data_IF_614540067436
#
_entry.id   IF_614540067436
#
_cell.length_a   1.000
_cell.length_b   1.000
_cell.length_c   1.000
_cell.angle_alpha   90.00
_cell.angle_beta   90.00
_cell.angle_gamma   90.00
#
_symmetry.space_group_name_H-M   'P 1'
#
loop_
_entity.id
_entity.type
_entity.pdbx_description
1 polymer ?
#
# COMPACT_ATOMS: atom_id res chain seq x y z
N UNK A 1 24.21 4.22 -18.51
CA UNK A 1 22.69 4.61 -18.83
C UNK A 1 22.52 6.02 -17.86
N UNK A 2 22.00 7.28 -18.50
CA UNK A 2 21.33 8.18 -17.89
C UNK A 2 20.05 8.29 -17.96
N UNK A 3 19.40 8.56 -16.66
CA UNK A 3 18.12 9.35 -16.76
C UNK A 3 17.68 10.73 -18.07
N UNK A 4 16.94 10.18 -18.59
CA UNK A 4 16.65 11.24 -19.79
C UNK A 4 15.34 12.17 -19.53
N UNK A 5 14.35 11.60 -19.00
CA UNK A 5 12.93 12.04 -18.69
C UNK A 5 12.25 11.34 -17.16
N UNK A 6 11.63 12.31 -16.56
CA UNK A 6 10.91 11.78 -15.84
C UNK A 6 9.87 12.62 -15.69
N UNK A 7 8.52 11.86 -15.89
CA UNK A 7 7.45 12.42 -16.12
C UNK A 7 6.20 12.26 -15.28
N UNK A 8 5.54 12.83 -14.54
CA UNK A 8 4.18 12.47 -14.04
C UNK A 8 3.14 11.82 -14.87
N UNK A 9 2.21 11.27 -14.88
CA UNK A 9 1.43 10.56 -15.44
C UNK A 9 0.00 10.64 -14.42
N UNK A 10 -1.34 11.29 -14.30
CA UNK A 10 -2.41 11.00 -13.65
C UNK A 10 -2.95 10.47 -14.71
N UNK A 11 -3.53 9.15 -14.41
CA UNK A 11 -4.92 8.36 -14.60
C UNK A 11 -5.86 8.39 -13.55
N UNK A 12 -6.83 8.45 -14.21
CA UNK A 12 -8.59 8.54 -13.80
C UNK A 12 -9.05 6.78 -13.85
N UNK A 13 -8.86 5.68 -13.10
CA UNK A 13 -9.09 4.37 -13.49
C UNK A 13 -11.22 4.66 -12.79
N UNK A 14 -11.95 4.16 -13.51
CA UNK A 14 -13.25 4.44 -13.25
C UNK A 14 -13.53 2.83 -12.23
N UNK A 15 -14.36 3.11 -11.53
CA UNK A 15 -14.64 1.74 -10.36
C UNK A 15 -15.98 1.37 -11.29
N UNK A 16 -16.39 -0.25 -11.32
CA UNK A 16 -17.16 -0.61 -11.34
C UNK A 16 -17.88 -1.10 -9.64
N UNK A 17 -19.11 -0.27 -9.66
CA UNK A 17 -19.60 -0.93 -7.79
C UNK A 17 -20.83 -0.72 -8.22
N UNK A 18 -21.22 -1.98 -7.71
CA UNK A 18 -22.87 -2.10 -7.86
C UNK A 18 -24.03 -0.84 -7.16
N UNK A 19 -23.44 -0.48 -6.59
CA UNK A 19 -24.29 0.66 -5.27
C UNK A 19 -22.93 1.88 -5.21
N UNK A 20 -23.64 2.99 -5.24
CA UNK A 20 -22.86 4.19 -4.03
C UNK A 20 -22.29 4.21 -3.23
N UNK A 21 -20.58 3.31 -3.02
CA UNK A 21 -20.38 3.87 -1.69
C UNK A 21 -19.98 4.91 -1.38
N UNK A 22 -19.95 5.42 -0.47
CA UNK A 22 -19.64 6.89 0.03
C UNK A 22 -18.22 7.03 0.46
N UNK A 23 -17.54 7.91 0.38
CA UNK A 23 -16.26 7.80 0.52
C UNK A 23 -15.74 8.10 1.73
N UNK A 24 -14.77 7.99 2.61
CA UNK A 24 -14.51 8.36 4.18
C UNK A 24 -14.89 10.35 4.13
N UNK A 25 -14.53 10.90 2.95
CA UNK A 25 -14.90 11.80 2.88
C UNK A 25 -16.46 12.74 2.58
N UNK A 26 -17.56 11.35 2.70
CA UNK A 26 -18.72 11.37 1.98
C UNK A 26 -19.35 11.82 1.20
N UNK A 27 -18.29 11.95 -0.33
CA UNK A 27 -18.97 12.11 -1.38
C UNK A 27 -18.64 10.57 -2.08
N UNK A 28 -19.80 10.11 -3.02
CA UNK A 28 -19.52 8.99 -3.86
C UNK A 28 -18.03 8.89 -4.33
N UNK A 29 -17.63 7.76 -4.75
CA UNK A 29 -16.19 7.27 -4.94
C UNK A 29 -16.34 6.58 -6.31
N UNK A 30 -16.67 6.92 -7.16
CA UNK A 30 -16.75 6.14 -9.00
C UNK A 30 -15.59 6.36 -9.66
N UNK A 31 -14.19 6.58 -8.82
CA UNK A 31 -13.05 6.49 -9.55
C UNK A 31 -11.74 6.90 -8.65
N UNK A 32 -10.43 6.02 -9.54
CA UNK A 32 -9.18 6.26 -8.61
C UNK A 32 -8.01 6.69 -9.05
N UNK A 33 -8.00 8.06 -8.70
CA UNK A 33 -6.82 8.84 -8.98
C UNK A 33 -5.37 7.88 -8.99
N UNK A 34 -4.48 7.63 -10.12
CA UNK A 34 -3.51 7.48 -10.19
C UNK A 34 -2.41 7.93 -10.44
N UNK A 35 -1.06 8.32 -9.89
CA UNK A 35 -0.15 8.97 -9.89
C UNK A 35 1.20 8.10 -10.79
N UNK A 36 0.91 8.20 -12.21
CA UNK A 36 2.37 6.87 -12.19
C UNK A 36 3.54 7.72 -12.56
N UNK A 37 4.50 7.48 -12.19
CA UNK A 37 6.55 8.20 -12.51
C UNK A 37 6.49 7.18 -13.05
N UNK A 38 6.66 7.92 -14.80
CA UNK A 38 7.48 7.08 -15.77
C UNK A 38 9.18 7.82 -15.99
N UNK A 39 9.36 7.22 -16.11
CA UNK A 39 11.16 7.54 -15.98
C UNK A 39 11.47 6.99 -17.18
N UNK A 40 12.61 7.53 -18.27
CA UNK A 40 13.07 7.45 -19.64
C UNK A 40 14.56 7.32 -19.34
N UNK A 41 15.54 6.49 -20.04
CA UNK A 41 16.65 6.33 -20.20
C UNK A 41 17.45 6.62 -21.85
N UNK A 42 18.41 7.21 -21.65
CA UNK A 42 19.58 7.04 -23.01
C UNK A 42 19.69 5.70 -23.96
N UNK A 43 19.21 4.68 -23.02
CA UNK A 43 19.49 3.52 -23.33
C UNK A 43 17.91 2.78 -23.81
N UNK A 44 17.22 3.73 -23.74
CA UNK A 44 15.16 2.59 -24.19
C UNK A 44 14.79 2.16 -23.21
N UNK A 45 15.65 2.06 -22.06
CA UNK A 45 14.72 1.17 -21.18
C UNK A 45 13.90 2.25 -20.19
N UNK A 46 12.66 2.03 -19.90
CA UNK A 46 11.62 2.77 -19.45
C UNK A 46 11.45 2.04 -18.36
N UNK A 47 11.48 2.34 -16.96
CA UNK A 47 11.04 2.44 -15.53
C UNK A 47 9.95 2.84 -15.45
N UNK A 48 8.56 2.29 -14.63
CA UNK A 48 7.64 2.58 -14.14
C UNK A 48 7.04 2.53 -12.64
N UNK A 49 6.62 3.60 -12.06
CA UNK A 49 6.52 3.72 -10.53
C UNK A 49 5.31 4.63 -9.87
N UNK A 50 4.53 4.58 -9.03
CA UNK A 50 3.42 4.58 -8.52
C UNK A 50 3.84 5.94 -6.90
N UNK A 51 3.63 7.17 -7.13
CA UNK A 51 3.67 8.05 -6.19
C UNK A 51 2.04 7.92 -5.48
N UNK A 52 1.76 8.16 -4.06
CA UNK A 52 0.59 8.21 -3.27
C UNK A 52 0.29 9.61 -4.17
N UNK A 53 -1.27 9.74 -4.39
CA UNK A 53 -2.19 11.07 -4.21
C UNK A 53 -3.37 11.27 -4.05
N UNK A 54 -3.93 10.16 -3.86
CA UNK A 54 -5.88 10.34 -3.09
C UNK A 54 -5.92 11.96 -3.64
N UNK A 55 -6.64 12.49 -2.75
CA UNK A 55 -6.96 13.64 -2.88
C UNK A 55 -6.09 14.99 -3.08
N UNK A 56 -4.90 14.79 -3.16
CA UNK A 56 -3.96 16.04 -3.25
C UNK A 56 -3.14 15.21 -4.38
N UNK A 57 -3.61 14.64 -5.09
CA UNK A 57 -2.49 14.27 -6.83
C UNK A 57 -1.80 15.53 -7.34
N UNK A 58 -2.40 16.65 -7.67
CA UNK A 58 -1.74 17.93 -7.83
C UNK A 58 -0.26 18.25 -7.53
N UNK A 59 -0.12 17.96 -5.68
CA UNK A 59 1.43 18.58 -5.22
C UNK A 59 1.82 17.45 -5.44
N UNK A 60 1.40 16.26 -5.63
CA UNK A 60 2.52 14.97 -5.78
C UNK A 60 2.96 15.14 -7.36
N UNK A 61 1.94 15.61 -7.94
CA UNK A 61 2.74 15.70 -9.70
C UNK A 61 3.53 16.78 -9.87
N UNK A 62 3.63 18.03 -8.80
CA UNK A 62 4.25 19.56 -8.83
C UNK A 62 5.54 19.05 -8.37
N UNK A 63 5.46 17.83 -7.39
CA UNK A 63 6.53 17.35 -6.27
C UNK A 63 7.53 16.67 -7.56
N UNK A 64 6.90 15.76 -8.27
CA UNK A 64 7.55 15.02 -9.19
C UNK A 64 8.14 16.17 -10.04
N UNK A 65 7.64 16.55 -11.06
CA UNK A 65 7.98 17.70 -12.02
C UNK A 65 8.84 18.60 -11.74
N UNK A 66 9.12 18.93 -10.64
CA UNK A 66 9.10 20.39 -10.75
C UNK A 66 10.39 20.56 -9.09
N UNK A 67 10.06 19.46 -8.60
CA UNK A 67 11.44 19.22 -7.00
C UNK A 67 12.18 17.84 -7.63
N UNK A 68 11.88 16.65 -8.07
CA UNK A 68 12.15 15.64 -7.74
C UNK A 68 13.27 15.79 -8.88
N UNK A 69 12.51 15.66 -10.08
CA UNK A 69 13.03 15.38 -12.03
C UNK A 69 14.36 16.19 -12.01
N UNK A 70 14.58 17.69 -12.09
CA UNK A 70 15.79 18.44 -12.16
C UNK A 70 16.48 18.09 -11.31
N UNK A 71 16.79 17.54 -10.16
CA UNK A 71 17.94 16.80 -9.07
C UNK A 71 17.92 15.53 -9.65
N UNK A 72 17.45 14.66 -10.59
CA UNK A 72 17.69 13.09 -10.99
C UNK A 72 18.19 13.18 -12.76
N UNK A 73 17.58 14.11 -13.34
CA UNK A 73 17.86 14.07 -15.00
C UNK A 73 19.57 14.21 -15.13
N UNK A 74 20.15 13.19 -15.68
CA UNK A 74 21.30 13.25 -16.26
C UNK A 74 22.08 12.36 -15.45
N UNK A 75 21.64 11.37 -14.48
CA UNK A 75 21.99 10.83 -13.39
C UNK A 75 22.14 9.56 -13.62
N UNK A 76 22.63 8.19 -13.35
CA UNK A 76 22.70 6.85 -13.76
C UNK A 76 21.61 6.26 -12.78
N UNK A 77 20.76 5.74 -13.44
CA UNK A 77 19.41 5.30 -12.32
C UNK A 77 20.06 3.75 -11.29
N UNK A 78 20.92 3.46 -11.73
CA UNK A 78 21.60 2.27 -10.92
C UNK A 78 22.48 2.73 -9.77
N UNK A 79 22.49 3.77 -9.57
CA UNK A 79 23.00 5.05 -8.22
C UNK A 79 21.69 4.48 -7.49
N UNK A 80 20.80 3.82 -6.93
CA UNK A 80 19.14 4.02 -6.70
C UNK A 80 19.79 4.16 -4.92
N UNK A 81 20.55 3.83 -4.11
CA UNK A 81 20.63 4.19 -3.12
C UNK A 81 21.37 6.14 -3.02
N UNK A 82 22.48 6.07 -4.00
CA UNK A 82 23.15 7.13 -3.85
C UNK A 82 21.69 8.62 -3.79
N UNK A 83 20.79 7.94 -4.77
CA UNK A 83 19.86 9.44 -5.64
C UNK A 83 19.09 9.41 -4.16
N UNK A 84 18.57 8.38 -3.58
CA UNK A 84 17.68 8.46 -2.32
C UNK A 84 18.40 9.08 -1.46
N UNK A 85 19.82 9.03 -1.22
CA UNK A 85 20.28 9.82 -0.12
C UNK A 85 20.52 10.96 -0.26
N UNK A 86 20.61 11.61 -1.69
CA UNK A 86 20.56 12.88 -2.08
C UNK A 86 19.58 13.40 -1.63
N UNK A 87 18.31 12.77 -2.56
CA UNK A 87 16.87 13.25 -2.27
C UNK A 87 16.77 13.74 -0.77
N UNK A 88 16.73 12.77 0.06
CA UNK A 88 16.53 12.76 1.38
C UNK A 88 17.51 13.90 2.00
N UNK A 89 18.45 13.88 2.11
CA UNK A 89 19.47 15.34 2.33
C UNK A 89 19.12 16.51 1.95
N UNK A 90 19.03 16.39 0.45
CA UNK A 90 18.76 17.86 -0.35
C UNK A 90 17.54 18.52 -0.29
N UNK A 91 16.41 18.00 0.22
CA UNK A 91 15.26 18.65 0.34
C UNK A 91 14.65 18.26 2.18
N UNK A 92 15.13 17.80 3.21
CA UNK A 92 15.06 17.63 4.27
C UNK A 92 14.52 18.87 5.08
N UNK A 93 14.70 19.76 4.48
CA UNK A 93 13.41 21.42 4.97
C UNK A 93 12.11 21.51 4.30
N UNK A 94 12.21 21.13 2.93
CA UNK A 94 10.74 21.04 2.04
C UNK A 94 10.17 19.94 2.49
N UNK A 95 10.10 18.75 3.20
CA UNK A 95 9.28 17.90 3.35
C UNK A 95 9.67 16.53 3.92
N UNK A 96 9.70 16.22 4.79
CA UNK A 96 10.18 14.63 5.45
C UNK A 96 8.84 13.48 5.23
N UNK A 97 7.68 14.48 5.09
CA UNK A 97 6.22 13.58 4.56
C UNK A 97 5.69 14.34 3.72
N UNK A 98 3.96 13.62 3.53
CA UNK A 98 3.44 14.70 1.89
C UNK A 98 4.37 13.98 0.95
N UNK A 99 3.82 15.00 0.05
CA UNK A 99 3.88 14.73 -1.79
C UNK A 99 5.43 14.87 -1.92
N UNK A 100 6.12 15.10 -1.30
CA UNK A 100 7.39 15.28 -1.27
C UNK A 100 8.23 13.65 -1.20
N UNK A 101 8.39 13.10 -0.65
CA UNK A 101 8.15 11.38 0.47
C UNK A 101 7.46 10.65 -0.95
N UNK A 102 6.22 11.52 -1.43
CA UNK A 102 5.56 10.41 -2.31
C UNK A 102 6.21 10.38 -3.78
N UNK A 103 6.66 11.41 -4.10
CA UNK A 103 7.42 11.90 -5.58
C UNK A 103 8.48 11.12 -5.48
N UNK A 104 9.24 10.88 -3.99
CA UNK A 104 10.53 10.14 -3.88
C UNK A 104 10.55 9.07 -4.31
N UNK A 105 9.26 8.18 -3.59
CA UNK A 105 8.74 6.89 -3.86
C UNK A 105 8.59 6.44 -5.33
N UNK A 106 7.79 7.47 -5.89
CA UNK A 106 7.47 7.02 -6.93
C UNK A 106 8.65 6.84 -7.97
N UNK A 107 9.54 7.72 -8.08
CA UNK A 107 10.70 7.63 -8.45
C UNK A 107 11.51 6.18 -8.02
N UNK A 108 11.78 6.08 -6.58
CA UNK A 108 12.43 4.51 -6.42
C UNK A 108 11.67 3.40 -7.00
N UNK A 109 10.48 3.30 -7.21
CA UNK A 109 10.14 2.23 -7.65
C UNK A 109 10.26 2.02 -9.17
N UNK A 110 10.19 3.45 -9.77
CA UNK A 110 10.67 3.45 -11.05
C UNK A 110 12.13 2.91 -11.75
N UNK A 111 13.29 3.08 -10.36
CA UNK A 111 15.03 2.99 -10.73
C UNK A 111 14.62 1.72 -9.95
N UNK A 112 14.03 0.67 -9.76
CA UNK A 112 13.93 -0.85 -9.39
C UNK A 112 13.56 -1.50 -10.29
N UNK A 113 12.53 -0.58 -11.01
CA UNK A 113 11.51 -1.66 -12.46
C UNK A 113 13.12 -1.64 -13.38
N UNK A 114 13.60 -0.31 -13.31
CA UNK A 114 14.73 0.15 -14.49
C UNK A 114 15.62 -1.16 -14.07
N UNK A 115 16.29 -1.19 -12.92
CA UNK A 115 17.44 -2.28 -11.98
C UNK A 115 17.37 -3.36 -12.54
N UNK A 116 15.78 -4.32 -12.24
CA UNK A 116 15.60 -5.32 -12.36
C UNK A 116 15.41 -5.62 -14.03
N UNK A 117 14.79 -4.73 -14.84
CA UNK A 117 14.55 -5.17 -16.25
C UNK A 117 16.33 -5.45 -17.09
N UNK A 118 16.97 -4.31 -16.29
CA UNK A 118 18.50 -4.52 -17.29
C UNK A 118 19.28 -6.11 -16.61
N UNK A 119 18.77 -6.36 -15.39
CA UNK A 119 19.04 -7.45 -14.99
C UNK A 119 18.70 -8.61 -15.76
N UNK A 120 16.97 -8.10 -16.36
CA UNK A 120 16.89 -9.79 -16.88
C UNK A 120 15.60 -10.64 -16.04
N UNK A 121 15.42 -9.95 -14.72
CA UNK A 121 15.11 -10.82 -13.81
C UNK A 121 13.75 -10.20 -13.02
N UNK A 122 12.78 -10.27 -12.59
CA UNK A 122 11.64 -9.90 -11.96
C UNK A 122 12.27 -8.81 -10.41
N UNK A 123 11.54 -8.24 -10.17
CA UNK A 123 12.19 -7.56 -8.82
C UNK A 123 12.09 -8.57 -7.48
N UNK A 124 11.51 -9.32 -7.61
CA UNK A 124 11.65 -10.06 -6.36
C UNK A 124 12.77 -11.31 -6.27
N UNK A 125 13.32 -11.40 -7.66
CA UNK A 125 14.21 -12.16 -7.55
C UNK A 125 15.61 -11.45 -7.44
N UNK A 126 15.63 -10.29 -7.63
CA UNK A 126 16.41 -9.53 -7.60
C UNK A 126 17.43 -9.04 -6.35
N UNK A 127 16.04 -9.16 -5.56
CA UNK A 127 15.68 -8.59 -3.92
C UNK A 127 16.39 -9.75 -3.02
N UNK A 128 16.36 -10.76 -3.78
CA UNK A 128 16.79 -12.31 -3.03
C UNK A 128 16.18 -13.50 -3.39
N UNK A 129 14.80 -13.11 -3.59
CA UNK A 129 13.77 -14.17 -4.84
C UNK A 129 13.07 -15.17 -3.19
N UNK A 130 12.03 -16.29 -3.84
CA UNK A 130 11.11 -16.93 -2.93
C UNK A 130 11.11 -17.73 -4.18
N UNK A 131 10.39 -19.21 -3.15
CA UNK A 131 10.05 -20.17 -3.77
C UNK A 131 8.52 -20.46 -4.27
N UNK A 132 7.97 -19.46 -3.67
CA UNK A 132 6.52 -19.28 -4.02
C UNK A 132 6.23 -18.51 -5.26
N UNK A 133 4.96 -18.97 -5.48
CA UNK A 133 4.36 -18.82 -7.11
C UNK A 133 3.40 -17.51 -6.77
N UNK A 134 2.44 -17.30 -5.45
CA UNK A 134 1.83 -16.66 -5.79
C UNK A 134 1.59 -15.92 -3.78
N UNK A 135 0.78 -15.24 -3.60
CA UNK A 135 0.84 -14.63 -2.31
C UNK A 135 -0.62 -14.47 -2.09
N UNK A 136 -1.07 -14.73 -0.48
CA UNK A 136 -2.20 -14.79 -0.44
C UNK A 136 -2.67 -13.13 -0.41
N UNK A 137 -4.06 -12.87 -1.05
CA UNK A 137 -4.97 -11.46 -1.15
C UNK A 137 -5.77 -11.30 -0.01
N UNK A 138 -5.89 -10.17 1.08
CA UNK A 138 -7.02 -9.91 1.53
C UNK A 138 -8.13 -9.13 1.32
N UNK A 139 -9.60 -9.03 0.96
CA UNK A 139 -10.09 -8.70 0.58
C UNK A 139 -10.53 -7.36 1.44
N UNK A 140 -10.10 -6.57 0.84
CA UNK A 140 -9.99 -4.80 1.41
C UNK A 140 -11.44 -4.26 1.65
N UNK A 141 -12.38 -4.26 2.35
CA UNK A 141 -13.97 -4.36 1.72
C UNK A 141 -13.89 -2.54 1.78
N UNK A 142 -14.87 -2.07 1.13
CA UNK A 142 -14.98 -0.16 0.95
C UNK A 142 -16.12 -0.16 2.23
N UNK A 143 -16.06 0.91 2.59
CA UNK A 143 -16.88 1.79 3.54
C UNK A 143 -18.35 1.73 3.01
N UNK A 144 -18.87 0.34 3.51
CA UNK A 144 -20.69 0.54 2.96
C UNK A 144 -21.86 1.12 4.13
N UNK A 145 -20.95 1.41 5.36
CA UNK A 145 -22.03 1.87 6.75
C UNK A 145 -23.24 0.98 6.59
N UNK A 146 -23.69 0.14 5.92
CA UNK A 146 -24.81 -0.80 5.82
C UNK A 146 -24.58 -2.11 6.38
N UNK A 147 -25.02 -2.58 7.11
CA UNK A 147 -24.88 -4.19 7.48
C UNK A 147 -25.11 -4.99 7.12
N UNK A 148 -26.54 -5.39 5.92
CA UNK A 148 -26.56 -5.87 5.07
C UNK A 148 -25.48 -6.13 4.00
N UNK A 149 -25.22 -4.56 3.25
CA UNK A 149 -24.15 -4.52 2.30
C UNK A 149 -23.09 -5.35 2.86
N UNK A 150 -22.51 -5.03 4.01
CA UNK A 150 -21.23 -5.64 4.43
C UNK A 150 -21.31 -7.31 4.35
N UNK A 151 -22.55 -7.99 4.76
CA UNK A 151 -22.71 -9.54 4.79
C UNK A 151 -22.49 -9.66 3.23
N UNK A 152 -23.00 -9.18 2.44
CA UNK A 152 -23.07 -9.53 1.05
C UNK A 152 -21.78 -9.45 0.31
N UNK A 153 -21.38 -8.80 0.77
CA UNK A 153 -19.50 -8.47 0.47
C UNK A 153 -18.78 -9.24 0.88
N UNK A 154 -18.89 -9.65 1.90
CA UNK A 154 -18.13 -11.05 2.72
C UNK A 154 -18.72 -12.40 2.00
N UNK A 155 -20.00 -12.60 1.53
CA UNK A 155 -20.34 -13.78 1.34
C UNK A 155 -19.58 -13.69 -0.55
N UNK A 156 -20.02 -12.70 -1.20
CA UNK A 156 -19.09 -12.22 -2.66
C UNK A 156 -17.57 -12.58 -2.75
N UNK A 157 -16.82 -12.25 -1.56
CA UNK A 157 -15.33 -11.88 -1.28
C UNK A 157 -15.25 -13.60 -1.19
N UNK A 158 -15.71 -14.44 0.00
CA UNK A 158 -15.43 -16.06 0.15
C UNK A 158 -15.68 -16.56 -0.93
N UNK A 159 -16.80 -16.12 -1.93
CA UNK A 159 -17.21 -17.01 -3.27
C UNK A 159 -16.22 -16.71 -4.44
N UNK A 160 -15.64 -15.61 -4.43
CA UNK A 160 -14.49 -15.46 -4.94
C UNK A 160 -13.27 -16.08 -4.20
N UNK A 161 -12.75 -16.77 -3.54
CA UNK A 161 -12.04 -17.62 -2.73
C UNK A 161 -11.53 -16.61 -1.71
N UNK A 162 -11.29 -15.71 -1.61
CA UNK A 162 -10.29 -14.77 -0.53
C UNK A 162 -10.95 -15.73 1.05
N UNK A 163 -9.93 -15.48 1.67
CA UNK A 163 -9.30 -16.54 3.30
C UNK A 163 -9.55 -15.46 3.60
N UNK A 164 -9.68 -14.15 3.82
CA UNK A 164 -8.92 -12.46 4.66
C UNK A 164 -9.72 -11.86 4.22
N UNK A 165 -10.60 -11.04 5.24
CA UNK A 165 -11.48 -9.74 5.21
C UNK A 165 -10.81 -8.84 5.84
N UNK A 166 -10.76 -7.80 5.62
CA UNK A 166 -10.59 -6.63 5.93
C UNK A 166 -11.95 -5.98 5.84
N UNK A 167 -12.23 -5.11 6.73
CA UNK A 167 -13.35 -3.83 6.93
C UNK A 167 -12.94 -2.40 7.14
N UNK A 168 -13.71 -1.71 6.34
CA UNK A 168 -13.69 0.34 6.90
C UNK A 168 -14.78 0.50 7.46
N UNK A 169 -14.94 -0.11 8.42
CA UNK A 169 -15.99 -0.03 9.34
C UNK A 169 -15.82 0.13 10.58
N UNK A 170 -16.71 1.09 11.16
CA UNK A 170 -16.37 1.19 13.14
C UNK A 170 -17.95 1.48 14.09
N UNK A 171 -18.30 0.58 13.55
CA UNK A 171 -19.61 1.16 14.51
C UNK A 171 -19.88 -0.71 14.36
N UNK A 172 -19.85 -1.27 15.68
CA UNK A 172 -19.99 -2.42 16.69
C UNK A 172 -20.92 -3.12 16.27
N UNK A 173 -22.14 -2.95 16.10
CA UNK A 173 -23.20 -4.03 15.10
C UNK A 173 -23.01 -4.24 13.65
N UNK A 174 -22.55 -3.45 13.16
CA UNK A 174 -21.86 -3.87 11.32
C UNK A 174 -20.89 -5.02 12.12
N UNK A 175 -19.63 -4.82 12.48
CA UNK A 175 -18.48 -4.94 12.70
C UNK A 175 -18.43 -6.68 13.64
N UNK A 176 -19.83 -6.94 14.40
CA UNK A 176 -20.19 -8.04 14.88
C UNK A 176 -20.80 -8.53 13.84
N UNK A 177 -21.99 -8.41 13.13
CA UNK A 177 -22.05 -9.02 11.91
C UNK A 177 -21.24 -9.39 11.06
N UNK A 178 -20.45 -8.45 10.55
CA UNK A 178 -19.40 -9.15 9.93
C UNK A 178 -18.43 -10.31 10.54
N UNK A 179 -18.23 -10.16 11.82
CA UNK A 179 -17.66 -11.43 12.29
C UNK A 179 -18.53 -12.85 12.23
N UNK A 180 -19.95 -12.64 12.34
CA UNK A 180 -20.30 -14.06 12.45
C UNK A 180 -20.63 -14.24 10.71
N UNK A 181 -20.76 -13.41 9.71
CA UNK A 181 -20.61 -14.04 8.35
C UNK A 181 -19.25 -14.42 8.30
N UNK A 182 -17.88 -14.47 8.50
CA UNK A 182 -17.06 -14.96 8.01
C UNK A 182 -16.63 -16.34 8.83
N UNK A 183 -17.46 -16.13 10.37
CA UNK A 183 -17.23 -16.93 11.31
C UNK A 183 -15.88 -17.53 11.71
N UNK A 184 -15.34 -18.51 12.00
CA UNK A 184 -14.46 -18.84 12.89
C UNK A 184 -13.30 -19.00 12.26
N UNK A 185 -13.36 -19.21 10.80
CA UNK A 185 -12.33 -19.79 10.23
C UNK A 185 -11.71 -18.78 9.16
N UNK A 186 -12.49 -17.51 9.07
CA UNK A 186 -11.56 -16.49 8.17
C UNK A 186 -11.40 -15.55 9.10
N UNK A 187 -9.78 -15.08 9.14
CA UNK A 187 -9.35 -14.30 9.66
C UNK A 187 -10.51 -12.55 9.28
N UNK A 188 -10.26 -11.60 10.21
CA UNK A 188 -11.48 -10.82 9.59
C UNK A 188 -10.08 -9.41 10.71
N UNK A 189 -10.09 -8.41 10.24
CA UNK A 189 -9.59 -7.49 10.22
C UNK A 189 -9.96 -6.08 9.86
N UNK A 190 -10.22 -4.72 10.98
CA UNK A 190 -11.39 -3.91 11.29
C UNK A 190 -9.83 -2.61 10.70
N UNK A 191 -10.05 -1.95 9.91
CA UNK A 191 -9.30 -0.72 9.58
C UNK A 191 -10.21 0.57 9.96
N UNK A 192 -9.65 1.01 11.12
CA UNK A 192 -10.96 1.92 11.89
C UNK A 192 -10.88 3.43 11.56
N UNK A 193 -9.78 3.75 10.30
CA UNK A 193 -9.38 4.93 9.98
C UNK A 193 -9.01 6.23 10.99
N UNK A 194 -8.39 6.15 11.91
CA UNK A 194 -8.07 7.20 12.94
C UNK A 194 -9.30 7.80 13.61
N UNK A 195 -10.45 7.31 14.31
CA UNK A 195 -11.78 7.65 14.83
C UNK A 195 -11.45 8.34 16.45
N UNK A 196 -11.11 7.55 17.06
CA UNK A 196 -10.80 7.31 18.28
C UNK A 196 -9.62 8.40 19.53
N UNK A 197 -9.99 8.77 20.08
CA UNK A 197 -8.91 8.89 21.57
C UNK A 197 -7.96 7.55 21.93
N UNK A 198 -6.92 7.29 22.70
CA UNK A 198 -6.86 6.31 22.73
C UNK A 198 -7.78 5.65 24.19
N UNK A 199 -8.28 6.59 24.84
CA UNK A 199 -9.23 6.00 26.08
C UNK A 199 -10.36 5.14 25.25
N UNK A 200 -11.15 5.84 24.30
CA UNK A 200 -12.24 5.27 23.15
C UNK A 200 -12.01 3.93 22.69
N UNK A 201 -10.57 3.67 22.41
CA UNK A 201 -10.29 2.82 21.22
C UNK A 201 -9.58 1.71 22.25
N UNK A 202 -10.04 1.84 23.62
CA UNK A 202 -9.15 0.94 24.58
C UNK A 202 -10.70 0.23 24.92
N UNK A 203 -11.41 0.99 25.05
CA UNK A 203 -13.42 1.04 25.55
C UNK A 203 -13.72 0.04 24.26
N UNK A 204 -13.57 0.50 22.65
CA UNK A 204 -14.02 -0.39 21.80
C UNK A 204 -13.48 -1.81 21.52
N UNK A 205 -12.01 -1.78 21.74
CA UNK A 205 -11.28 -2.94 21.36
C UNK A 205 -11.97 -4.06 22.54
N UNK A 206 -12.13 -3.22 23.75
CA UNK A 206 -12.41 -4.68 25.11
C UNK A 206 -14.10 -5.08 24.25
N UNK A 207 -14.92 -4.20 23.84
CA UNK A 207 -16.44 -4.58 23.03
C UNK A 207 -16.55 -5.51 22.51
N UNK A 208 -15.34 -5.71 21.61
CA UNK A 208 -15.08 -6.32 20.50
C UNK A 208 -14.50 -7.26 20.62
N UNK A 209 -14.25 -8.18 21.75
CA UNK A 209 -13.51 -9.32 22.53
C UNK A 209 -14.01 -10.61 21.82
N UNK A 210 -15.16 -10.77 21.85
CA UNK A 210 -15.52 -12.16 21.38
C UNK A 210 -15.81 -12.02 19.56
N UNK A 211 -15.77 -11.18 19.31
CA UNK A 211 -15.22 -11.05 17.91
C UNK A 211 -13.61 -11.90 16.82
N UNK A 212 -12.82 -11.54 18.19
CA UNK A 212 -11.47 -12.31 17.43
C UNK A 212 -11.01 -12.03 15.97
N UNK A 213 -10.89 -10.97 16.66
CA UNK A 213 -10.58 -9.55 15.48
C UNK A 213 -9.03 -10.46 14.87
N UNK A 214 -8.04 -10.38 14.06
CA UNK A 214 -7.18 -10.08 13.50
C UNK A 214 -5.94 -9.67 13.89
N UNK A 215 -6.68 -7.97 13.68
CA UNK A 215 -6.03 -7.10 14.02
C UNK A 215 -7.16 -5.96 14.05
N UNK A 216 -6.96 -4.86 14.53
CA UNK A 216 -7.85 -3.71 14.96
C UNK A 216 -6.39 -2.59 14.10
N UNK A 217 -7.02 -2.28 12.83
CA UNK A 217 -6.10 -0.82 12.38
C UNK A 217 -6.51 0.17 12.92
N UNK A 218 -5.34 1.26 12.88
CA UNK A 218 -5.40 2.58 12.75
C UNK A 218 -6.43 3.13 13.41
N UNK A 219 -6.26 2.57 14.64
CA UNK A 219 -7.77 2.93 15.47
C UNK A 219 -7.75 4.64 16.32
N UNK A 220 -6.43 4.83 16.49
CA UNK A 220 -6.41 6.32 17.29
C UNK A 220 -5.97 7.40 16.35
N UNK A 221 -6.45 8.75 16.89
CA UNK A 221 -5.83 9.71 16.46
C UNK A 221 -5.30 10.61 17.57
N UNK A 222 -4.11 11.43 17.30
CA UNK A 222 -3.56 11.52 16.08
C UNK A 222 -2.39 9.74 15.04
N UNK A 223 -2.44 9.68 14.38
CA UNK A 223 -1.96 8.35 14.09
C UNK A 223 -0.03 8.48 14.13
N UNK A 224 0.35 9.52 15.02
CA UNK A 224 1.68 9.22 15.22
C UNK A 224 2.03 9.82 16.42
N UNK A 225 0.84 9.07 17.44
CA UNK A 225 0.68 9.07 19.19
C UNK A 225 1.32 7.14 19.54
N UNK A 226 2.57 7.62 19.42
CA UNK A 226 3.11 6.27 19.27
C UNK A 226 3.14 5.40 20.56
N UNK A 227 3.01 6.47 21.69
CA UNK A 227 2.81 6.02 22.77
C UNK A 227 1.50 5.85 22.94
N UNK A 228 0.38 6.23 22.74
CA UNK A 228 -1.16 6.17 23.11
C UNK A 228 -1.35 4.89 22.53
N UNK A 229 -0.49 4.43 20.76
CA UNK A 229 -1.09 3.15 20.40
C UNK A 229 -0.17 2.15 21.20
N UNK A 230 0.55 2.27 21.82
CA UNK A 230 1.51 1.61 22.81
C UNK A 230 0.60 0.50 24.18
N UNK A 231 -0.08 1.96 24.49
CA UNK A 231 -0.90 1.53 25.43
C UNK A 231 -2.97 1.24 25.24
N UNK A 232 -2.81 1.11 23.79
CA UNK A 232 -3.84 0.71 23.65
C UNK A 232 -3.61 -1.07 23.31
N UNK A 233 -2.53 -1.15 22.57
CA UNK A 233 -2.04 -2.31 22.57
C UNK A 233 -1.69 -3.55 23.60
N UNK A 234 -1.14 -2.76 24.97
CA UNK A 234 -1.40 -3.50 26.00
C UNK A 234 -2.04 -3.60 26.42
N UNK A 235 -3.97 -2.94 26.17
CA UNK A 235 -5.25 -3.39 27.01
C UNK A 235 -6.04 -3.97 26.00
N UNK A 236 -5.67 -4.02 24.33
CA UNK A 236 -6.46 -4.48 23.81
C UNK A 236 -6.48 -6.10 23.62
N UNK A 237 -7.26 -6.63 23.29
CA UNK A 237 -7.62 -8.43 23.13
C UNK A 237 -7.20 -8.69 21.96
N UNK A 238 -7.08 -7.71 21.08
CA UNK A 238 -6.74 -8.04 19.43
C UNK A 238 -5.86 -7.24 19.56
N UNK A 239 -4.67 -8.00 18.39
CA UNK A 239 -3.36 -7.10 17.86
C UNK A 239 -3.72 -6.05 17.17
N UNK A 240 -2.36 -4.83 17.65
CA UNK A 240 -2.77 -3.47 16.76
C UNK A 240 -2.23 -3.38 15.42
N UNK A 241 -2.47 -3.16 14.77
CA UNK A 241 -1.84 -2.56 13.35
C UNK A 241 -2.12 -1.20 12.76
N UNK A 242 -1.00 -0.61 13.02
CA UNK A 242 -0.31 0.65 11.92
C UNK A 242 0.63 1.15 11.18
N UNK A 243 0.72 2.17 10.91
CA UNK A 243 1.37 2.70 9.97
C UNK A 243 1.66 2.87 8.56
N UNK A 244 0.39 2.88 7.96
CA UNK A 244 0.15 3.39 6.29
C UNK A 244 0.46 5.24 6.24
N UNK A 245 0.24 5.76 7.23
CA UNK A 245 0.62 7.20 7.48
C UNK A 245 1.86 7.41 8.01
N UNK A 246 2.97 6.86 7.89
CA UNK A 246 4.36 7.24 8.24
C UNK A 246 5.17 7.26 7.07
N UNK A 247 5.73 8.01 7.05
CA UNK A 247 6.43 8.75 5.90
C UNK A 247 8.17 8.32 5.36
N UNK A 248 8.62 7.63 6.57
CA UNK A 248 9.85 7.41 6.86
C UNK A 248 10.01 6.15 7.71
N UNK A 249 11.81 5.85 7.57
CA UNK A 249 12.27 4.55 7.98
C UNK A 249 12.47 4.94 9.70
N UNK A 250 12.73 6.11 10.24
CA UNK A 250 13.31 7.11 11.10
C UNK A 250 12.42 6.50 12.36
N UNK A 251 10.90 7.12 11.51
CA UNK A 251 9.50 6.91 12.12
C UNK A 251 9.06 5.57 12.72
N UNK A 252 8.90 4.70 11.32
CA UNK A 252 8.98 3.43 12.04
C UNK A 252 9.55 2.54 12.97
N UNK A 253 11.22 3.03 12.96
CA UNK A 253 11.86 2.45 14.39
C UNK A 253 11.06 3.45 15.48
N UNK A 254 10.99 4.09 15.72
CA UNK A 254 10.21 4.93 16.96
C UNK A 254 8.88 3.92 16.88
N UNK A 255 7.99 3.62 16.02
CA UNK A 255 6.96 2.66 16.56
C UNK A 255 7.03 1.77 16.58
N UNK A 256 8.01 1.16 16.47
CA UNK A 256 8.32 -0.80 16.68
C UNK A 256 9.03 0.16 18.03
N UNK A 257 10.10 0.70 18.56
CA UNK A 257 10.72 1.14 19.39
C UNK A 257 9.87 1.10 21.21
N UNK A 258 8.78 1.90 20.30
CA UNK A 258 7.19 2.24 21.44
C UNK A 258 6.65 1.08 21.76
N UNK A 259 6.99 -0.24 21.01
CA UNK A 259 6.04 -1.57 21.18
C UNK A 259 4.48 -1.01 20.54
N UNK A 260 4.36 -0.08 19.90
CA UNK A 260 2.84 0.34 19.70
C UNK A 260 1.85 -0.56 18.52
N UNK A 261 2.57 -1.61 18.00
CA UNK A 261 2.22 -2.67 17.20
C UNK A 261 2.28 -4.17 16.78
N UNK A 262 1.40 -4.64 16.36
CA UNK A 262 1.87 -6.17 16.45
C UNK A 262 1.99 -6.52 14.76
N UNK A 263 1.15 -5.56 13.96
CA UNK A 263 1.46 -5.63 12.62
C UNK A 263 2.34 -3.80 11.99
N UNK A 264 3.01 -4.16 11.44
CA UNK A 264 4.00 -2.73 11.02
C UNK A 264 3.15 -2.56 9.27
N UNK A 265 2.34 -1.94 8.99
CA UNK A 265 1.62 -1.47 7.28
C UNK A 265 2.41 0.00 6.72
N UNK A 266 3.51 -0.30 6.65
CA UNK A 266 4.66 0.51 5.24
C UNK A 266 3.34 0.15 3.76
N UNK A 267 3.55 1.72 3.60
CA UNK A 267 3.32 1.55 2.11
C UNK A 267 4.59 2.41 1.43
N UNK A 268 4.66 1.45 0.29
CA UNK A 268 5.65 1.49 -0.54
C UNK A 268 5.50 3.16 -1.08
N UNK A 269 4.43 3.46 -1.64
CA UNK A 269 4.52 4.70 -2.42
C UNK A 269 4.47 5.68 -1.13
N UNK A 270 4.19 5.60 0.10
CA UNK A 270 4.61 6.90 0.89
C UNK A 270 5.83 6.87 1.76
N UNK A 271 6.64 5.93 1.90
CA UNK A 271 7.95 5.88 2.73
C UNK A 271 8.88 6.33 2.17
N UNK A 272 9.09 6.37 0.50
CA UNK A 272 10.44 6.34 0.11
C UNK A 272 10.89 4.75 -0.93
N UNK A 273 9.59 4.26 -1.03
CA UNK A 273 9.92 3.62 -2.40
C UNK A 273 10.33 2.04 -1.63
N UNK A 274 10.73 1.08 -2.53
CA UNK A 274 11.54 -0.31 -2.23
C UNK A 274 12.79 -0.13 -1.41
N UNK A 275 13.40 0.76 -1.51
CA UNK A 275 14.53 1.19 -0.96
C UNK A 275 14.22 1.11 0.78
N UNK A 276 13.26 2.05 0.91
CA UNK A 276 13.03 2.29 2.13
C UNK A 276 11.85 1.04 2.93
N UNK A 277 11.37 0.31 1.84
CA UNK A 277 9.92 -0.86 2.31
C UNK A 277 11.26 -1.79 2.81
N UNK A 278 12.30 -2.51 2.42
CA UNK A 278 13.28 -3.34 2.58
C UNK A 278 14.02 -3.05 3.57
N UNK A 279 14.36 -1.69 3.99
CA UNK A 279 14.69 -1.43 5.85
C UNK A 279 13.74 -1.54 6.77
N UNK A 280 12.52 -1.31 6.59
CA UNK A 280 11.20 -1.66 7.13
C UNK A 280 11.36 -3.39 7.61
N UNK A 281 11.07 -3.72 6.78
CA UNK A 281 11.47 -5.68 6.91
C UNK A 281 12.08 -6.13 7.66
N UNK A 282 13.71 -5.52 7.27
CA UNK A 282 14.52 -5.74 8.18
C UNK A 282 14.58 -5.60 9.53
N UNK A 283 13.28 -4.05 9.72
CA UNK A 283 13.33 -3.53 11.26
C UNK A 283 12.31 -4.37 12.49
N UNK A 284 10.89 -5.27 10.92
CA UNK A 284 10.27 -5.84 11.70
C UNK A 284 10.73 -7.49 12.07
N UNK A 285 11.49 -7.30 11.32
CA UNK A 285 12.35 -8.77 11.72
C UNK A 285 13.17 -8.52 12.61
N UNK A 286 14.02 -7.82 13.23
CA UNK A 286 15.05 -7.57 14.25
C UNK A 286 13.89 -6.93 15.71
N UNK A 287 12.55 -6.49 15.79
CA UNK A 287 11.78 -5.92 16.80
C UNK A 287 10.68 -7.40 16.98
N UNK A 288 10.71 -8.47 15.78
CA UNK A 288 9.78 -9.58 15.85
C UNK A 288 7.87 -8.80 15.93
N UNK A 289 8.06 -7.83 14.88
CA UNK A 289 6.85 -7.46 14.45
C UNK A 289 6.56 -7.65 12.95
N UNK A 290 6.04 -8.56 12.94
CA UNK A 290 5.14 -8.98 11.50
C UNK A 290 4.71 -7.51 10.51
N UNK A 291 5.53 -7.40 9.25
CA UNK A 291 5.14 -6.51 8.15
C UNK A 291 4.13 -6.67 7.25
N UNK A 292 3.24 -6.15 7.13
CA UNK A 292 1.79 -6.36 6.33
C UNK A 292 1.57 -5.04 5.40
N UNK A 293 2.49 -4.95 4.26
CA UNK A 293 2.23 -3.75 4.08
C UNK A 293 0.92 -2.91 3.67
N UNK A 294 0.37 -1.98 3.39
CA UNK A 294 -1.02 -0.94 3.21
C UNK A 294 -0.33 -0.72 1.51
N UNK A 295 -1.07 -2.01 0.85
CA UNK A 295 -1.48 -1.75 -0.81
C UNK A 295 -2.42 -1.22 -1.24
N UNK A 296 -3.71 -0.75 -1.13
CA UNK A 296 -4.51 -0.55 -1.54
C UNK A 296 -4.63 0.20 -3.22
N UNK A 297 -3.22 -0.26 -3.88
CA UNK A 297 -2.98 0.20 -4.86
C UNK A 297 -3.16 -0.18 -6.52
N UNK A 298 -3.61 0.31 -7.41
CA UNK A 298 -3.81 -0.20 -8.50
C UNK A 298 -2.85 -0.32 -10.11
N UNK A 299 -1.20 0.06 -9.53
CA UNK A 299 -0.40 0.14 -10.50
C UNK A 299 0.56 -0.64 -9.93
N UNK A 300 1.88 0.12 -10.32
CA UNK A 300 3.35 -0.04 -9.95
C UNK A 300 3.62 -0.06 -8.25
N UNK A 301 2.83 0.58 -7.75
CA UNK A 301 3.05 0.10 -6.09
C UNK A 301 2.50 -1.02 -5.93
N UNK A 302 1.21 -1.48 -6.08
CA UNK A 302 0.87 -2.89 -6.12
C UNK A 302 1.63 -3.71 -6.12
N UNK A 303 2.26 -3.89 -7.58
CA UNK A 303 3.67 -4.65 -7.97
C UNK A 303 4.64 -4.49 -7.24
N UNK A 304 5.27 -3.27 -6.68
CA UNK A 304 6.14 -3.10 -6.32
C UNK A 304 6.60 -3.91 -4.41
N UNK A 305 5.02 -3.76 -4.23
CA UNK A 305 4.55 -4.63 -2.77
C UNK A 305 4.50 -5.95 -3.03
N UNK A 306 3.72 -6.64 -3.84
CA UNK A 306 4.22 -7.80 -4.25
C UNK A 306 5.30 -8.38 -4.18
N UNK A 307 6.43 -7.49 -5.32
CA UNK A 307 7.88 -8.17 -5.29
C UNK A 307 8.48 -8.03 -3.85
N UNK A 308 8.10 -6.85 -3.27
CA UNK A 308 8.91 -6.97 -1.67
C UNK A 308 8.59 -7.75 -0.89
N UNK A 309 7.47 -8.66 -0.85
CA UNK A 309 6.91 -9.39 0.16
C UNK A 309 7.05 -10.62 -0.44
N UNK A 310 7.29 -10.71 -1.79
CA UNK A 310 7.65 -12.31 -2.28
C UNK A 310 9.01 -12.47 -2.30
N UNK A 311 9.71 -11.19 -1.70
CA UNK A 311 11.23 -11.70 -1.72
C UNK A 311 11.47 -12.03 0.23
N UNK A 312 10.42 -11.74 0.57
CA UNK A 312 10.35 -11.88 2.12
C UNK A 312 10.50 -13.30 2.51
N UNK A 313 11.34 -13.32 3.39
CA UNK A 313 11.36 -14.97 4.30
C UNK A 313 10.16 -15.76 4.49
N UNK A 314 9.03 -14.67 5.24
CA UNK A 314 7.83 -15.55 5.53
C UNK A 314 6.66 -15.37 4.85
N UNK A 315 5.69 -15.69 4.56
CA UNK A 315 4.66 -15.41 3.93
C UNK A 315 3.73 -14.13 4.38
N UNK A 316 3.49 -12.93 3.64
CA UNK A 316 3.30 -11.77 3.76
C UNK A 316 1.83 -11.95 3.16
N UNK A 317 0.57 -11.51 3.58
CA UNK A 317 -0.80 -11.22 3.26
C UNK A 317 -0.18 -10.15 1.73
N UNK A 318 -1.42 -9.79 1.08
CA UNK A 318 -1.07 -8.57 0.08
C UNK A 318 -2.57 -7.75 0.31
N UNK A 319 -2.63 -6.54 0.32
CA UNK A 319 -4.04 -6.08 0.52
C UNK A 319 -4.71 -5.88 -0.84
N UNK A 320 -5.60 -5.95 -1.34
CA UNK A 320 -6.71 -5.70 -2.51
C UNK A 320 -7.83 -5.45 -2.16
N UNK A 321 -7.50 -4.15 -2.35
CA UNK A 321 -9.01 -2.91 -2.16
C UNK A 321 -10.17 -3.68 -3.04
N UNK A 322 -11.29 -3.40 -2.32
CA UNK A 322 -12.09 -4.68 -3.08
C UNK A 322 -13.38 -4.03 -3.46
N UNK A 323 -12.46 -3.49 -5.25
CA UNK A 323 -13.23 -3.49 -6.09
C UNK A 323 -12.72 -3.73 -7.55
N UNK A 324 -14.16 -4.05 -8.41
CA UNK A 324 -13.26 -3.92 -9.96
C UNK A 324 -13.18 -2.72 -10.92
N UNK A 325 -12.49 -2.77 -12.22
CA UNK A 325 -12.20 -1.88 -13.22
C UNK A 325 -13.27 -2.58 -14.78
N UNK A 326 -13.33 -1.49 -15.15
CA UNK A 326 -13.43 -1.85 -16.68
C UNK A 326 -12.80 -2.34 -17.40
N UNK A 327 -12.00 -1.58 -16.99
CA UNK A 327 -10.55 -1.23 -18.29
C UNK A 327 -9.75 -1.29 -16.64
N UNK A 328 -8.05 -1.41 -16.75
CA UNK A 328 -6.79 -0.97 -16.56
C UNK A 328 -5.49 -1.35 -17.19
N UNK A 329 -4.54 -0.41 -17.19
CA UNK A 329 -3.30 -0.41 -17.89
C UNK A 329 -2.69 -1.15 -17.50
N UNK A 330 -2.77 -2.15 -16.02
CA UNK A 330 -2.10 -3.29 -15.91
C UNK A 330 -2.70 -4.52 -16.12
N UNK A 331 -3.91 -4.82 -16.95
CA UNK A 331 -4.24 -5.72 -16.92
C UNK A 331 -4.43 -6.92 -15.50
N UNK A 332 -4.42 -8.15 -16.00
CA UNK A 332 -4.65 -9.18 -14.83
C UNK A 332 -3.78 -9.35 -13.90
N UNK A 333 -2.70 -8.72 -13.83
CA UNK A 333 -1.15 -8.48 -13.14
C UNK A 333 -1.58 -8.24 -11.37
N UNK A 334 -2.62 -7.08 -11.34
CA UNK A 334 -2.97 -6.55 -10.70
C UNK A 334 -4.48 -7.26 -9.88
N UNK A 335 -4.45 -8.50 -10.37
CA UNK A 335 -6.34 -8.97 -10.20
C UNK A 335 -5.84 -10.41 -9.54
N UNK A 336 -6.29 -10.36 -8.29
CA UNK A 336 -6.29 -11.90 -7.62
C UNK A 336 -7.41 -12.56 -8.14
N UNK A 337 -6.40 -14.33 -8.15
CA UNK A 337 -7.43 -15.23 -8.12
C UNK A 337 -7.45 -16.24 -7.22
N UNK A 338 -9.02 -16.62 -7.38
CA UNK A 338 -9.23 -17.84 -6.49
C UNK A 338 -8.60 -17.09 -4.67
N UNK A 339 -8.59 -15.59 -4.44
CA UNK A 339 -8.04 -14.94 -3.44
C UNK A 339 -6.52 -14.65 -3.57
N UNK A 340 -5.54 -15.28 -4.46
CA UNK A 340 -4.42 -14.89 -4.31
C UNK A 340 -4.00 -14.24 -5.85
N UNK A 341 -2.74 -13.25 -5.22
CA UNK A 341 -1.85 -13.05 -6.36
C UNK A 341 -0.83 -13.83 -6.87
N UNK A 342 -0.88 -13.96 -8.18
CA UNK A 342 0.20 -14.25 -9.17
C UNK A 342 1.33 -13.25 -8.90
N UNK A 343 2.74 -13.96 -8.34
CA UNK A 343 3.67 -13.50 -8.83
C UNK A 343 4.20 -12.84 -9.84
N UNK A 344 4.70 -11.54 -10.45
CA UNK A 344 4.97 -11.51 -11.45
C UNK A 344 6.71 -11.95 -12.34
N UNK A 345 6.66 -12.93 -13.41
CA UNK A 345 7.34 -13.85 -14.18
C UNK A 345 8.08 -12.92 -14.77
N UNK A 346 7.97 -11.40 -15.29
CA UNK A 346 8.76 -10.93 -16.36
C UNK A 346 9.63 -10.33 -15.71
N UNK A 347 10.92 -9.62 -16.01
CA UNK A 347 11.73 -8.71 -16.04
C UNK A 347 10.97 -7.23 -15.44
N UNK A 348 11.35 -6.71 -14.12
CA UNK A 348 11.45 -5.72 -13.45
C UNK A 348 9.82 -5.75 -12.65
N UNK A 349 9.13 -4.99 -12.77
CA UNK A 349 7.67 -5.07 -11.54
C UNK A 349 6.86 -6.14 -12.42
N UNK A 350 7.03 -6.50 -13.57
CA UNK A 350 5.91 -7.44 -14.75
C UNK A 350 5.78 -6.87 -15.90
N UNK A 351 4.95 -6.92 -16.58
CA UNK A 351 4.38 -6.52 -18.15
C UNK A 351 4.32 -4.84 -17.92
N UNK A 352 4.70 -4.61 -18.85
CA UNK A 352 4.71 -2.85 -18.76
C UNK A 352 3.10 -2.20 -18.78
N UNK A 353 2.73 -1.41 -18.77
CA UNK A 353 1.50 -0.60 -18.86
C UNK A 353 1.18 -0.49 -19.59
N UNK A 354 -0.20 -0.61 -20.43
CA UNK A 354 -0.63 -0.62 -21.45
C UNK A 354 -0.81 0.71 -21.80
N UNK A 355 0.11 1.50 -22.87
CA UNK A 355 0.31 2.83 -22.69
C UNK A 355 -1.19 3.52 -23.73
N UNK A 356 -1.80 3.18 -24.45
CA UNK A 356 -2.80 3.07 -25.33
C UNK A 356 -4.05 3.25 -24.56
N UNK A 357 -3.88 2.31 -23.18
CA UNK A 357 -5.26 2.41 -21.97
C UNK A 357 -4.63 4.02 -21.14
N UNK A 358 -3.47 3.92 -20.81
CA UNK A 358 -3.46 4.98 -19.87
C UNK A 358 -3.26 6.52 -21.23
N UNK A 359 -3.36 6.50 -22.22
CA UNK A 359 -3.52 7.99 -22.72
C UNK A 359 -4.88 8.15 -22.67
N UNK A 360 -5.82 7.11 -23.09
CA UNK A 360 -7.43 7.39 -22.88
C UNK A 360 -7.59 7.53 -21.13
N UNK A 361 -7.04 7.26 -20.36
CA UNK A 361 -7.29 7.44 -18.78
C UNK A 361 -6.78 8.81 -18.53
N UNK A 362 -6.31 9.46 -19.19
CA UNK A 362 -5.14 10.23 -18.64
C UNK A 362 -6.07 11.80 -18.44
N UNK A 363 -5.38 12.67 -17.49
CA UNK A 363 -6.37 13.53 -16.83
C UNK A 363 -5.49 14.97 -17.29
#
# INVERSE_FOLDING_TARGET
MKITRIEPILIRTPLVLDAAVPHASGAPKNDVHTVLVKVETDEGVTGWGEAFSNAGWQSTCTAIAQIIAPRVIGKDPSQISQIQADLHRGLYNTGRSGPTVYAISGLDIALWDIAAKRAGLPLYKLLGGSARATLPAYASLLRYGDKKMVVDKIAEALGRGYRLIKLHENKSDIVRAASIACGPQVPLMVDCSCPWTVDEAIAISREWVDMKLAWIEEPVYPPDDHSGLARLRAASPAPIAAGENISNFLEFKRLLEAGAVSFAQPSVTKIGGVTEMRKIFALGEAFGVTVVPHSPYFGPGLLASIHVCAAAAREVWIERYYCDFAETPFGEQIIPRNGDFAIPQEPGLGKDPDTAIIARMRV
#
